data_IF_922118585635
#
_entry.id   IF_922118585635
#
_cell.length_a   1.000
_cell.length_b   1.000
_cell.length_c   1.000
_cell.angle_alpha   90.00
_cell.angle_beta   90.00
_cell.angle_gamma   90.00
#
_symmetry.space_group_name_H-M   'P 1'
#
loop_
_entity.id
_entity.type
_entity.pdbx_description
1 polymer ?
#
# COMPACT_ATOMS: atom_id res chain seq x y z
N UNK A 1 3.30 -87.41 21.84
CA UNK A 1 2.14 -88.65 22.53
C UNK A 1 1.92 -87.30 23.88
N UNK A 2 0.22 -87.28 23.80
CA UNK A 2 -1.16 -87.59 23.05
C UNK A 2 -1.49 -86.18 22.68
N UNK A 3 -2.22 -86.01 21.66
CA UNK A 3 -3.62 -86.60 21.50
C UNK A 3 -4.45 -86.45 21.79
N UNK A 4 -5.69 -85.58 22.00
CA UNK A 4 -7.20 -85.82 21.46
C UNK A 4 -7.87 -84.55 21.03
N UNK A 5 -9.11 -85.29 20.39
CA UNK A 5 -10.05 -84.68 19.60
C UNK A 5 -10.95 -83.98 20.03
N UNK A 6 -12.19 -83.10 19.25
CA UNK A 6 -12.65 -81.88 19.23
C UNK A 6 -13.84 -81.95 19.88
N UNK A 7 -14.51 -80.87 19.93
CA UNK A 7 -15.95 -80.62 20.46
C UNK A 7 -16.29 -79.81 19.19
N UNK A 8 -17.65 -80.00 18.46
CA UNK A 8 -18.75 -79.16 17.42
C UNK A 8 -19.55 -78.69 18.69
N UNK A 9 -19.74 -77.39 18.27
CA UNK A 9 -20.77 -76.69 18.73
C UNK A 9 -21.53 -75.90 17.36
N UNK A 10 -22.86 -76.00 17.41
CA UNK A 10 -23.76 -75.29 16.23
C UNK A 10 -24.01 -74.08 16.10
N UNK A 11 -23.68 -73.91 14.90
CA UNK A 11 -24.20 -72.36 14.72
C UNK A 11 -25.57 -72.30 14.45
N UNK A 12 -26.16 -71.01 15.22
CA UNK A 12 -27.26 -70.83 15.20
C UNK A 12 -27.37 -69.27 14.78
N UNK A 13 -28.31 -69.50 13.25
CA UNK A 13 -28.54 -68.12 12.44
C UNK A 13 -29.40 -67.50 12.74
N UNK A 14 -29.25 -66.27 13.58
CA UNK A 14 -30.17 -65.27 13.44
C UNK A 14 -30.51 -64.16 12.73
N UNK A 15 -31.53 -64.71 11.83
CA UNK A 15 -31.87 -63.11 10.69
C UNK A 15 -32.09 -61.87 11.35
N UNK A 16 -31.39 -60.64 11.75
CA UNK A 16 -32.11 -59.51 12.19
C UNK A 16 -32.57 -59.20 10.48
N UNK A 17 -33.62 -58.74 10.67
CA UNK A 17 -34.26 -57.92 9.72
C UNK A 17 -33.77 -56.03 10.34
N UNK A 18 -33.55 -55.30 9.66
CA UNK A 18 -32.92 -54.07 10.18
C UNK A 18 -34.17 -53.33 8.60
N UNK A 19 -34.66 -52.37 9.14
CA UNK A 19 -35.63 -51.66 8.67
C UNK A 19 -34.78 -50.39 7.92
N UNK A 20 -34.88 -50.48 6.54
CA UNK A 20 -34.21 -49.03 5.43
C UNK A 20 -35.14 -48.18 6.22
N UNK A 21 -34.42 -47.18 7.28
CA UNK A 21 -34.78 -45.75 6.81
C UNK A 21 -34.14 -45.03 5.86
N UNK A 22 -35.29 -44.78 4.87
CA UNK A 22 -35.08 -43.22 3.93
C UNK A 22 -35.08 -42.43 4.40
N UNK A 23 -33.71 -41.61 4.78
CA UNK A 23 -33.58 -40.30 5.00
C UNK A 23 -33.86 -39.26 3.99
N UNK A 24 -35.20 -38.79 4.03
CA UNK A 24 -35.33 -37.39 2.96
C UNK A 24 -34.65 -36.62 3.07
N UNK A 25 -33.80 -35.99 1.96
CA UNK A 25 -32.88 -34.84 2.05
C UNK A 25 -33.95 -33.56 1.90
N UNK A 26 -33.90 -32.65 2.68
CA UNK A 26 -34.55 -31.56 2.84
C UNK A 26 -33.82 -30.80 1.89
N UNK A 27 -35.24 -30.17 1.09
CA UNK A 27 -34.10 -29.23 0.00
C UNK A 27 -33.18 -27.97 0.44
N UNK A 28 -31.75 -28.27 0.40
CA UNK A 28 -31.17 -26.51 0.62
C UNK A 28 -31.76 -25.40 0.34
N UNK A 29 -31.69 -25.00 1.32
CA UNK A 29 -32.59 -23.60 0.86
C UNK A 29 -31.61 -23.04 0.55
N UNK A 30 -31.95 -22.36 -0.65
CA UNK A 30 -31.25 -21.67 -1.73
C UNK A 30 -30.94 -19.94 -0.72
N UNK A 31 -29.32 -19.98 -0.44
CA UNK A 31 -29.14 -18.82 -0.05
C UNK A 31 -29.69 -17.46 -0.58
N UNK A 32 -30.61 -16.93 0.54
CA UNK A 32 -30.77 -15.38 0.05
C UNK A 32 -29.72 -14.22 -0.36
N UNK A 33 -30.01 -13.36 -1.52
CA UNK A 33 -29.07 -12.56 -2.20
C UNK A 33 -28.17 -12.16 -0.78
N UNK A 34 -27.31 -11.85 -1.03
CA UNK A 34 -26.56 -10.83 0.09
C UNK A 34 -26.78 -9.83 -0.27
N UNK A 35 -27.93 -9.30 0.63
CA UNK A 35 -28.10 -7.42 0.86
C UNK A 35 -26.97 -6.95 0.92
N UNK A 36 -27.26 -6.18 -0.20
CA UNK A 36 -25.61 -5.07 -0.39
C UNK A 36 -25.66 -4.49 0.85
N UNK A 37 -24.51 -4.78 1.63
CA UNK A 37 -24.10 -4.10 3.03
C UNK A 37 -24.15 -2.32 2.34
N UNK A 38 -24.68 -1.97 3.40
CA UNK A 38 -24.83 -0.32 3.21
C UNK A 38 -23.49 0.10 3.59
N UNK A 39 -22.93 0.96 2.02
CA UNK A 39 -21.60 1.89 1.94
C UNK A 39 -21.33 2.27 3.18
N UNK A 40 -19.89 1.61 3.34
CA UNK A 40 -19.03 2.42 4.40
C UNK A 40 -19.34 3.38 4.33
N UNK A 41 -19.24 4.25 5.60
CA UNK A 41 -19.22 5.98 6.04
C UNK A 41 -17.88 5.69 6.75
N UNK A 42 -17.02 6.69 6.68
CA UNK A 42 -15.48 6.79 7.93
C UNK A 42 -15.57 8.36 7.96
N UNK A 43 -15.17 8.29 9.30
CA UNK A 43 -14.86 10.00 9.70
C UNK A 43 -13.80 10.26 8.84
N UNK A 44 -13.18 11.56 9.16
CA UNK A 44 -11.80 12.12 8.63
C UNK A 44 -10.75 11.59 8.78
N UNK A 45 -10.67 11.23 10.24
CA UNK A 45 -8.86 10.75 10.54
C UNK A 45 -9.65 8.63 10.51
N UNK A 46 -10.77 8.55 9.03
CA UNK A 46 -10.56 7.13 9.17
C UNK A 46 -11.29 6.10 10.13
N UNK A 47 -12.09 6.48 10.97
CA UNK A 47 -12.75 6.16 12.63
C UNK A 47 -13.72 4.75 11.65
N UNK A 48 -13.89 4.04 12.14
CA UNK A 48 -14.64 2.84 11.89
C UNK A 48 -13.79 2.24 10.91
N UNK A 49 -12.53 2.52 10.12
CA UNK A 49 -11.77 1.11 9.89
C UNK A 49 -11.20 0.75 10.12
N UNK A 50 -10.67 -0.99 10.06
CA UNK A 50 -9.85 -1.82 10.70
C UNK A 50 -8.78 -1.95 10.16
N UNK A 51 -7.64 -1.87 11.10
CA UNK A 51 -6.58 -1.80 10.52
C UNK A 51 -5.68 -3.55 10.52
N UNK A 52 -4.66 -4.09 9.96
CA UNK A 52 -4.59 -5.44 10.18
C UNK A 52 -3.49 -5.61 11.16
N UNK A 53 -2.88 -4.63 11.75
CA UNK A 53 -2.35 -4.67 12.89
C UNK A 53 -2.65 -3.78 14.39
N UNK A 54 -2.07 -3.23 15.29
CA UNK A 54 -2.48 -2.49 16.29
C UNK A 54 -2.05 -1.27 16.10
N UNK A 55 -2.67 0.07 16.09
CA UNK A 55 -2.65 1.10 15.46
C UNK A 55 -2.13 2.19 17.08
N UNK A 56 -0.80 2.85 17.01
CA UNK A 56 -0.06 3.43 17.50
C UNK A 56 -0.36 4.86 17.34
N UNK A 57 -0.14 5.90 18.18
CA UNK A 57 -0.10 7.60 17.71
C UNK A 57 1.23 8.01 17.90
N UNK A 58 1.98 8.95 17.56
CA UNK A 58 2.61 9.56 17.37
C UNK A 58 2.68 11.08 17.35
N UNK A 59 2.33 11.82 18.64
CA UNK A 59 2.15 12.76 18.79
C UNK A 59 3.22 14.15 18.85
N UNK A 60 2.90 15.27 18.26
CA UNK A 60 3.67 16.11 18.33
C UNK A 60 3.50 17.39 17.60
N UNK A 61 4.23 18.66 17.67
CA UNK A 61 4.06 20.10 16.70
C UNK A 61 4.76 20.23 15.81
N UNK A 62 4.09 20.52 15.06
CA UNK A 62 4.68 21.11 13.47
C UNK A 62 3.68 22.54 12.92
N UNK A 63 4.51 23.37 12.09
CA UNK A 63 3.62 24.58 11.93
C UNK A 63 2.86 25.02 13.28
N UNK A 64 3.67 25.29 14.08
CA UNK A 64 2.26 25.72 15.51
C UNK A 64 1.14 24.85 15.38
N UNK A 65 0.70 23.85 15.13
CA UNK A 65 -0.19 23.20 14.75
C UNK A 65 0.23 21.53 15.96
N UNK A 66 -0.61 20.95 16.50
CA UNK A 66 -0.52 19.77 17.56
C UNK A 66 -0.94 18.88 16.48
N UNK A 67 -0.41 17.80 16.09
CA UNK A 67 -0.69 16.75 15.44
C UNK A 67 -0.10 15.17 16.36
N UNK A 68 -0.62 14.15 15.06
CA UNK A 68 -0.26 13.10 15.30
C UNK A 68 -0.53 12.11 13.88
N UNK A 69 0.47 11.36 14.07
CA UNK A 69 0.47 10.03 13.15
C UNK A 69 0.21 8.77 13.83
N UNK A 70 -0.74 8.08 13.06
CA UNK A 70 -1.31 6.91 13.22
C UNK A 70 0.34 6.29 12.74
N UNK A 71 0.40 5.09 13.19
CA UNK A 71 1.43 4.41 12.40
C UNK A 71 1.03 2.38 13.24
N UNK A 72 1.58 1.81 12.61
CA UNK A 72 1.96 0.67 13.05
C UNK A 72 3.16 0.06 13.52
N UNK A 73 3.53 -0.47 14.52
CA UNK A 73 4.86 -1.21 14.57
C UNK A 73 4.79 -2.72 14.90
N UNK A 74 5.01 -3.50 13.68
CA UNK A 74 4.98 -4.81 14.05
C UNK A 74 6.23 -5.21 14.05
N UNK A 75 6.44 -6.28 15.84
CA UNK A 75 7.76 -6.73 15.85
C UNK A 75 7.83 -8.10 15.28
N UNK A 76 8.92 -8.95 14.67
CA UNK A 76 8.51 -10.34 14.17
C UNK A 76 9.38 -11.23 15.46
N UNK A 77 9.18 -12.12 15.56
CA UNK A 77 9.16 -13.54 16.31
C UNK A 77 10.35 -13.72 16.20
N UNK A 78 11.21 -13.89 15.68
CA UNK A 78 13.03 -14.44 15.66
C UNK A 78 13.74 -12.77 14.52
N UNK A 79 13.85 -11.51 15.89
CA UNK A 79 14.52 -10.61 15.10
C UNK A 79 15.98 -10.71 14.05
N UNK A 80 15.69 -9.97 13.52
CA UNK A 80 17.21 -10.49 12.34
C UNK A 80 17.83 -8.99 12.57
N UNK A 81 17.51 -8.10 13.85
CA UNK A 81 18.30 -7.19 13.76
C UNK A 81 17.85 -5.75 13.11
N UNK A 82 16.81 -5.90 11.58
CA UNK A 82 16.34 -4.74 10.50
C UNK A 82 15.27 -4.27 10.56
N UNK A 83 14.99 -3.10 10.77
CA UNK A 83 13.89 -2.28 10.58
C UNK A 83 13.37 -2.00 8.62
N UNK A 84 12.25 -2.21 8.28
CA UNK A 84 11.85 -1.92 7.35
C UNK A 84 10.83 -0.65 7.61
N UNK A 85 10.74 0.71 7.17
CA UNK A 85 9.63 1.54 7.02
C UNK A 85 8.96 1.40 5.93
N UNK A 86 7.44 1.51 5.84
CA UNK A 86 6.45 0.92 4.63
C UNK A 86 5.88 2.69 4.37
N UNK A 87 6.12 3.47 3.30
CA UNK A 87 5.21 4.83 3.52
C UNK A 87 4.19 4.61 2.24
N UNK A 88 2.78 4.34 2.25
CA UNK A 88 1.85 4.51 1.49
C UNK A 88 2.08 5.73 0.43
N UNK A 89 0.88 5.30 -0.60
CA UNK A 89 1.15 6.11 -1.84
C UNK A 89 -0.49 6.78 -1.30
N UNK A 90 -0.37 8.08 -2.44
CA UNK A 90 -1.42 8.90 -1.65
C UNK A 90 -3.16 8.01 -2.16
N UNK A 91 -3.34 7.44 -2.51
CA UNK A 91 -4.60 6.88 -2.18
C UNK A 91 -4.54 5.55 -1.77
N UNK A 92 -3.86 5.07 -0.85
CA UNK A 92 -3.19 4.09 0.06
C UNK A 92 -3.14 4.27 1.36
N UNK A 93 -3.15 3.72 2.31
CA UNK A 93 -2.83 4.11 3.88
C UNK A 93 -1.98 2.64 3.91
N UNK A 94 -1.16 3.00 5.33
CA UNK A 94 -0.60 2.04 6.36
C UNK A 94 -1.48 0.51 6.17
N UNK A 95 -2.44 0.23 6.19
CA UNK A 95 -3.35 -1.27 6.22
C UNK A 95 -3.04 -1.32 5.01
N UNK A 96 -2.58 -0.76 3.74
CA UNK A 96 -2.53 -1.51 2.81
C UNK A 96 -1.13 -2.56 2.38
N UNK A 97 -0.86 -2.21 3.49
CA UNK A 97 0.90 -2.72 3.33
C UNK A 97 0.20 -4.16 4.43
N UNK A 98 -0.49 -4.86 4.51
CA UNK A 98 -0.84 -6.16 5.35
C UNK A 98 0.23 -7.30 4.78
N UNK A 99 0.30 -7.44 3.19
CA UNK A 99 0.93 -8.65 3.03
C UNK A 99 2.15 -8.16 3.31
N UNK A 100 3.06 -7.16 2.77
CA UNK A 100 4.06 -6.86 3.10
C UNK A 100 4.56 -6.73 3.77
N UNK A 101 3.97 -6.79 5.30
CA UNK A 101 3.96 -5.98 6.79
C UNK A 101 4.46 -8.17 7.01
N UNK A 102 3.43 -8.92 6.31
CA UNK A 102 3.60 -10.12 6.91
C UNK A 102 4.86 -10.64 6.22
N UNK A 103 5.26 -10.68 5.31
CA UNK A 103 6.15 -11.14 4.19
C UNK A 103 7.45 -10.77 5.31
N UNK A 104 7.32 -9.49 5.24
CA UNK A 104 8.65 -8.60 6.22
C UNK A 104 9.23 -9.46 7.97
N UNK A 105 7.94 -9.41 8.27
CA UNK A 105 7.77 -9.89 9.67
C UNK A 105 8.23 -11.54 9.53
N UNK A 106 7.40 -12.31 8.97
CA UNK A 106 8.44 -13.87 8.72
C UNK A 106 9.59 -13.89 8.32
N UNK A 107 10.30 -13.03 7.60
CA UNK A 107 11.75 -12.77 7.43
C UNK A 107 12.34 -11.93 8.46
N UNK A 108 12.03 -11.98 9.88
CA UNK A 108 12.85 -11.58 11.08
C UNK A 108 13.11 -9.94 10.97
N UNK A 109 12.00 -9.10 9.55
CA UNK A 109 12.42 -7.65 10.15
C UNK A 109 11.51 -7.05 11.14
N UNK A 110 11.72 -5.75 11.56
CA UNK A 110 10.84 -4.97 12.58
C UNK A 110 10.08 -4.17 11.41
N UNK A 111 8.77 -4.10 11.05
CA UNK A 111 7.84 -3.11 10.33
C UNK A 111 7.50 -2.23 10.77
N UNK A 112 7.52 -1.00 10.29
CA UNK A 112 6.94 0.23 10.98
C UNK A 112 6.38 0.96 9.57
N UNK A 113 4.79 1.13 9.94
CA UNK A 113 4.15 1.66 8.64
C UNK A 113 3.31 2.50 9.14
N UNK A 114 3.73 4.19 8.92
CA UNK A 114 3.00 5.32 9.06
C UNK A 114 2.18 5.39 8.20
N UNK A 115 0.35 6.35 8.82
CA UNK A 115 0.23 7.07 7.58
C UNK A 115 0.87 8.41 8.28
N UNK A 116 0.54 9.24 6.76
CA UNK A 116 1.55 10.39 6.87
C UNK A 116 0.72 11.58 7.34
N UNK A 117 0.40 12.54 7.60
CA UNK A 117 -0.06 13.59 7.99
C UNK A 117 -0.55 14.27 6.65
N UNK A 118 -2.25 14.45 6.53
CA UNK A 118 -3.39 14.42 5.55
C UNK A 118 -3.54 13.31 5.22
N UNK A 119 -3.48 12.25 5.60
CA UNK A 119 -3.69 10.51 5.19
C UNK A 119 -4.34 9.57 6.39
N UNK A 120 -5.53 8.86 6.03
CA UNK A 120 -5.77 7.74 6.83
C UNK A 120 -6.43 8.12 8.05
N UNK A 121 -5.87 7.53 9.20
CA UNK A 121 -5.50 7.65 10.95
C UNK A 121 -4.61 9.05 11.56
N UNK A 122 -4.20 9.74 10.34
CA UNK A 122 -3.21 10.53 10.93
C UNK A 122 -4.13 12.28 10.78
N UNK A 123 -3.51 13.05 11.38
CA UNK A 123 -4.38 14.23 11.23
C UNK A 123 -4.46 14.86 10.12
N UNK A 124 -5.31 15.72 9.89
CA UNK A 124 -5.61 16.74 8.74
C UNK A 124 -6.19 17.96 8.89
N UNK A 125 -4.90 19.09 9.09
CA UNK A 125 -4.94 20.17 9.78
C UNK A 125 -5.34 20.99 8.11
N UNK A 126 -6.72 22.12 8.88
CA UNK A 126 -6.83 23.06 7.69
C UNK A 126 -5.89 23.75 7.35
N UNK A 127 -4.93 24.40 7.99
CA UNK A 127 -3.70 25.29 7.94
C UNK A 127 -2.49 24.21 7.93
N UNK A 128 -1.65 23.95 6.62
CA UNK A 128 0.15 23.03 6.68
C UNK A 128 -0.01 23.29 5.61
N UNK A 129 1.56 23.86 5.68
CA UNK A 129 2.32 23.48 4.15
C UNK A 129 2.79 22.59 3.88
N UNK A 130 2.41 21.76 2.98
CA UNK A 130 2.78 20.20 2.74
C UNK A 130 4.31 20.33 1.93
N UNK A 131 5.28 19.61 2.33
CA UNK A 131 6.48 19.40 1.80
C UNK A 131 6.72 18.04 1.83
N UNK A 132 7.94 17.09 0.95
CA UNK A 132 8.34 16.61 1.51
C UNK A 132 9.51 16.29 2.61
N UNK A 133 10.05 17.04 2.36
CA UNK A 133 11.02 17.58 3.39
C UNK A 133 10.07 17.54 5.23
N UNK A 134 8.90 17.94 4.97
CA UNK A 134 8.17 18.04 6.33
C UNK A 134 7.92 16.62 6.40
N UNK A 135 7.18 16.16 5.70
CA UNK A 135 6.82 14.58 5.63
C UNK A 135 8.13 13.67 5.74
N UNK A 136 9.05 14.07 6.10
CA UNK A 136 10.33 13.43 6.44
C UNK A 136 10.89 14.04 7.43
N UNK A 137 10.79 15.02 8.08
CA UNK A 137 10.81 15.57 9.09
C UNK A 137 10.05 14.53 10.13
N UNK A 138 8.93 14.94 9.72
CA UNK A 138 7.86 13.81 10.74
C UNK A 138 7.99 12.36 10.86
N UNK A 139 8.36 11.69 9.91
CA UNK A 139 8.46 10.72 9.60
C UNK A 139 10.21 10.27 10.83
N UNK A 140 10.88 10.98 10.46
CA UNK A 140 11.72 10.92 11.25
C UNK A 140 12.03 10.92 12.83
N UNK A 141 10.62 11.80 13.00
CA UNK A 141 10.56 12.27 14.76
C UNK A 141 9.74 10.93 15.01
N UNK A 142 8.79 10.65 14.25
CA UNK A 142 8.25 9.29 14.68
C UNK A 142 9.67 7.88 14.92
N UNK A 143 10.24 7.95 13.92
CA UNK A 143 11.31 6.65 14.31
C UNK A 143 12.31 7.12 15.25
N UNK A 144 12.69 8.14 15.58
CA UNK A 144 13.36 8.77 16.70
C UNK A 144 12.69 8.25 18.15
N UNK A 145 11.41 8.62 17.83
CA UNK A 145 10.61 8.25 19.43
C UNK A 145 10.37 6.99 19.82
N UNK A 146 10.71 6.12 18.73
CA UNK A 146 10.37 4.67 19.25
C UNK A 146 11.40 4.00 18.84
N UNK A 147 12.78 4.12 19.27
CA UNK A 147 14.18 4.08 19.27
C UNK A 147 14.75 3.26 17.45
N UNK A 148 13.93 3.71 16.38
CA UNK A 148 14.80 3.61 15.40
C UNK A 148 15.23 4.36 14.99
N UNK A 149 16.63 3.75 14.87
CA UNK A 149 17.97 4.58 14.48
C UNK A 149 18.77 4.85 12.93
N UNK A 150 18.34 3.67 12.22
CA UNK A 150 18.41 3.07 11.09
C UNK A 150 17.27 2.18 10.41
N UNK A 151 17.23 2.55 9.26
CA UNK A 151 16.30 1.53 8.80
C UNK A 151 16.40 1.65 6.94
N UNK A 152 15.88 0.53 6.47
CA UNK A 152 15.56 0.54 5.07
C UNK A 152 14.44 1.06 4.90
N UNK A 153 14.17 2.62 3.90
CA UNK A 153 13.20 3.07 3.74
C UNK A 153 12.47 2.64 2.60
N UNK A 154 11.30 1.90 2.22
CA UNK A 154 10.67 1.68 1.38
C UNK A 154 9.12 2.16 1.02
N UNK A 155 9.37 3.10 -0.04
CA UNK A 155 7.74 3.99 -0.89
C UNK A 155 7.19 3.21 -1.77
N UNK A 156 6.16 3.12 -1.80
CA UNK A 156 5.45 3.08 -3.11
C UNK A 156 4.65 4.37 -3.28
N UNK A 157 4.59 4.44 -4.59
CA UNK A 157 4.12 5.69 -5.75
C UNK A 157 4.59 7.25 -4.86
N UNK A 158 3.61 8.09 -4.05
CA UNK A 158 3.89 8.99 -3.78
C UNK A 158 5.10 8.85 -2.30
N UNK A 159 4.72 7.92 -2.03
CA UNK A 159 5.83 6.88 -0.64
C UNK A 159 7.25 7.00 -1.28
N UNK A 160 7.64 6.64 -2.27
CA UNK A 160 8.83 6.75 -3.09
C UNK A 160 9.21 8.38 -3.78
N UNK A 161 8.85 8.88 -3.54
CA UNK A 161 9.20 9.82 -3.72
C UNK A 161 9.49 10.69 -2.13
N UNK A 162 8.52 10.54 -1.47
CA UNK A 162 8.78 10.93 0.24
C UNK A 162 10.36 10.08 0.84
N UNK A 163 10.64 8.68 0.45
CA UNK A 163 11.51 8.08 0.52
C UNK A 163 12.85 8.69 0.02
N UNK A 164 12.51 9.07 -1.52
CA UNK A 164 13.82 9.49 -1.82
C UNK A 164 14.52 10.86 -1.22
N UNK A 165 13.01 11.60 -0.85
CA UNK A 165 13.48 13.06 0.16
C UNK A 165 14.55 12.34 1.19
N UNK A 166 13.63 11.43 2.03
CA UNK A 166 14.55 10.97 3.36
C UNK A 166 15.51 10.29 3.41
N UNK A 167 15.83 9.58 2.35
CA UNK A 167 17.20 9.20 2.30
C UNK A 167 18.50 10.69 1.79
N UNK A 168 18.19 11.40 1.06
CA UNK A 168 18.57 12.79 0.86
C UNK A 168 18.87 13.45 1.99
N UNK A 169 17.73 13.50 2.73
CA UNK A 169 17.83 14.88 3.68
C UNK A 169 18.65 13.88 5.63
N UNK A 170 18.08 12.47 5.59
CA UNK A 170 19.19 11.70 6.59
C UNK A 170 19.66 10.07 6.58
N UNK A 171 20.83 10.13 5.18
CA UNK A 171 21.67 9.17 4.45
C UNK A 171 22.22 8.69 5.70
N UNK A 172 22.19 8.90 6.89
CA UNK A 172 22.87 8.21 7.92
C UNK A 172 21.72 7.13 8.55
N UNK A 173 20.29 7.45 8.53
CA UNK A 173 19.77 6.87 9.24
C UNK A 173 18.89 5.77 8.04
N UNK A 174 19.34 6.02 6.71
CA UNK A 174 18.79 5.31 5.93
C UNK A 174 19.87 4.24 5.45
N UNK A 175 18.94 2.58 5.56
CA UNK A 175 20.30 1.70 5.38
C UNK A 175 20.17 1.44 3.58
N UNK A 176 18.94 1.62 3.45
CA UNK A 176 18.35 0.56 2.20
C UNK A 176 17.29 1.82 1.69
N UNK A 177 17.20 2.48 0.18
CA UNK A 177 16.00 2.79 -0.19
C UNK A 177 15.13 1.28 -1.20
N UNK A 178 14.03 1.14 -0.79
CA UNK A 178 13.15 0.29 -1.84
C UNK A 178 12.04 1.27 -2.20
N UNK A 179 11.74 1.21 -3.95
CA UNK A 179 10.87 1.89 -4.35
C UNK A 179 10.26 1.16 -5.57
N UNK A 180 8.98 1.00 -4.49
CA UNK A 180 7.93 0.79 -5.20
C UNK A 180 6.89 1.51 -6.56
N UNK A 181 7.05 1.30 -7.93
CA UNK A 181 6.39 1.93 -8.55
C UNK A 181 6.27 3.46 -7.94
N UNK A 182 7.48 4.66 -7.57
CA UNK A 182 7.33 5.12 -6.94
C UNK A 182 7.05 6.42 -8.23
N UNK A 183 6.12 7.09 -7.88
CA UNK A 183 6.10 8.29 -8.75
C UNK A 183 6.91 9.41 -8.63
N UNK A 184 7.02 10.74 -9.72
CA UNK A 184 8.40 11.47 -9.69
C UNK A 184 9.29 10.88 -10.64
N UNK A 185 9.38 10.24 -11.30
CA UNK A 185 10.26 9.60 -12.24
C UNK A 185 10.65 10.19 -13.41
N UNK A 186 10.00 11.12 -13.33
CA UNK A 186 9.53 12.64 -14.38
C UNK A 186 9.38 13.53 -14.01
N UNK A 187 9.72 14.84 -13.97
CA UNK A 187 9.03 15.92 -13.53
C UNK A 187 8.03 16.76 -15.14
N UNK A 188 6.61 16.09 -14.87
CA UNK A 188 5.66 16.64 -15.49
C UNK A 188 5.74 18.16 -16.17
N UNK A 189 5.62 19.04 -14.91
CA UNK A 189 6.10 20.69 -15.39
C UNK A 189 6.80 20.43 -16.21
N UNK A 190 8.29 20.24 -16.44
CA UNK A 190 9.18 20.25 -17.22
C UNK A 190 8.45 19.62 -18.74
N UNK A 191 7.68 18.86 -18.79
CA UNK A 191 7.39 17.75 -19.83
C UNK A 191 6.19 18.89 -20.49
N UNK A 192 5.57 19.63 -19.86
CA UNK A 192 4.23 20.59 -20.14
C UNK A 192 2.79 20.30 -19.90
N UNK A 193 3.13 19.22 -18.50
CA UNK A 193 1.80 19.13 -18.05
C UNK A 193 1.46 20.81 -17.29
N UNK A 194 0.08 21.22 -17.48
CA UNK A 194 -0.51 22.21 -16.96
C UNK A 194 -0.78 22.02 -15.49
N UNK A 195 0.15 23.66 -14.60
CA UNK A 195 -0.37 23.09 -13.46
C UNK A 195 -2.12 23.42 -12.97
N UNK A 196 -2.50 22.75 -12.17
CA UNK A 196 -4.09 22.95 -12.09
C UNK A 196 -4.57 23.99 -10.74
N UNK A 197 -3.39 23.96 -9.92
CA UNK A 197 -3.94 24.51 -8.15
C UNK A 197 -4.11 23.67 -7.94
N UNK A 198 -4.55 24.27 -6.39
CA UNK A 198 -4.50 23.33 -5.32
C UNK A 198 -6.74 23.46 -5.42
N UNK A 199 -7.54 24.57 -5.69
CA UNK A 199 -8.46 25.44 -6.04
C UNK A 199 -9.16 23.90 -7.10
N UNK A 200 -9.00 23.63 -7.81
CA UNK A 200 -8.67 23.00 -9.18
C UNK A 200 -8.61 21.60 -8.60
N UNK A 201 -8.12 21.18 -7.60
CA UNK A 201 -7.67 19.91 -7.10
C UNK A 201 -8.78 19.32 -6.27
N UNK A 202 -9.21 20.52 -4.95
CA UNK A 202 -10.02 19.97 -4.42
C UNK A 202 -11.46 20.50 -5.16
N UNK A 203 -11.78 20.75 -6.39
CA UNK A 203 -12.79 20.07 -6.56
C UNK A 203 -13.02 18.78 -7.27
N UNK A 204 -12.13 18.34 -7.97
CA UNK A 204 -11.76 16.85 -8.30
C UNK A 204 -12.08 16.19 -7.21
N UNK A 205 -11.01 16.93 -6.21
CA UNK A 205 -11.09 15.98 -4.92
C UNK A 205 -13.09 15.54 -4.21
N UNK A 206 -13.76 16.38 -4.16
CA UNK A 206 -15.07 16.58 -3.80
C UNK A 206 -15.72 15.95 -5.04
N UNK A 207 -15.68 15.63 -6.11
CA UNK A 207 -15.63 14.91 -7.19
C UNK A 207 -15.69 13.49 -7.12
N UNK A 208 -15.10 13.20 -6.06
CA UNK A 208 -14.36 11.44 -5.85
C UNK A 208 -15.45 10.72 -5.19
N UNK A 209 -15.57 9.47 -5.92
CA UNK A 209 -16.72 8.17 -5.78
C UNK A 209 -16.31 7.14 -5.91
N UNK A 210 -16.74 6.11 -5.34
CA UNK A 210 -16.54 5.20 -5.32
C UNK A 210 -15.85 4.19 -6.87
N UNK A 211 -17.14 4.88 -7.53
CA UNK A 211 -17.00 4.31 -8.94
C UNK A 211 -15.98 4.54 -9.67
N UNK A 212 -15.30 6.52 -9.55
CA UNK A 212 -14.31 6.96 -10.41
C UNK A 212 -13.24 6.58 -9.57
N UNK A 213 -12.86 6.24 -8.08
CA UNK A 213 -11.66 5.42 -7.39
C UNK A 213 -11.44 3.72 -8.07
N UNK A 214 -12.44 2.65 -8.23
CA UNK A 214 -12.98 1.86 -9.08
C UNK A 214 -12.26 1.99 -10.09
N UNK A 215 -12.49 2.53 -11.03
CA UNK A 215 -12.27 3.19 -12.78
C UNK A 215 -11.16 3.02 -12.91
N UNK A 216 -9.98 4.44 -12.07
CA UNK A 216 -8.79 4.69 -11.87
C UNK A 216 -8.18 3.67 -11.51
N UNK A 217 -8.11 2.87 -10.15
CA UNK A 217 -7.56 1.54 -9.94
C UNK A 217 -7.37 0.35 -11.05
N UNK A 218 -8.39 0.45 -11.84
CA UNK A 218 -8.67 -0.74 -11.78
C UNK A 218 -7.87 -0.78 -13.85
N UNK A 219 -7.73 0.61 -14.13
CA UNK A 219 -6.97 0.50 -15.54
C UNK A 219 -5.95 1.15 -15.03
N UNK A 220 -5.54 1.44 -13.82
CA UNK A 220 -3.94 2.21 -13.63
C UNK A 220 -2.90 0.85 -12.61
N UNK A 221 -3.87 0.78 -11.72
CA UNK A 221 -3.06 -0.21 -10.95
C UNK A 221 -2.93 -1.57 -10.94
N UNK A 222 -4.14 -1.99 -11.70
CA UNK A 222 -4.37 -3.41 -11.82
C UNK A 222 -4.18 -3.77 -13.40
N UNK A 223 -3.84 -3.10 -14.63
CA UNK A 223 -3.87 -3.53 -15.98
C UNK A 223 -5.09 -3.84 -16.42
N UNK A 224 -6.26 -3.00 -16.29
CA UNK A 224 -7.85 -3.69 -16.30
C UNK A 224 -7.84 -4.71 -15.81
N UNK A 225 -7.39 -5.49 -15.02
CA UNK A 225 -7.99 -6.37 -14.10
C UNK A 225 -8.35 -6.53 -13.10
N UNK A 226 -9.56 -6.64 -12.48
CA UNK A 226 -10.20 -6.96 -11.25
C UNK A 226 -10.53 -8.06 -10.28
N UNK A 227 -9.73 -7.87 -8.94
CA UNK A 227 -10.06 -9.05 -8.10
C UNK A 227 -10.88 -8.30 -6.91
N UNK A 228 -11.95 -9.11 -6.35
CA UNK A 228 -12.42 -8.57 -5.36
C UNK A 228 -11.44 -8.15 -4.16
N UNK A 229 -10.09 -8.79 -4.22
CA UNK A 229 -9.23 -8.39 -2.67
C UNK A 229 -9.44 -6.66 -2.92
N UNK A 230 -9.07 -6.18 -4.24
CA UNK A 230 -9.18 -4.65 -4.13
C UNK A 230 -10.02 -3.84 -3.80
N UNK A 231 -11.21 -4.82 -3.80
CA UNK A 231 -12.63 -3.67 -3.04
C UNK A 231 -12.50 -2.99 -1.83
N UNK A 232 -12.27 -3.39 -0.64
CA UNK A 232 -12.27 -2.86 0.39
C UNK A 232 -10.86 -1.83 0.38
N UNK A 233 -10.10 -1.81 -0.43
CA UNK A 233 -9.43 -0.56 -0.48
C UNK A 233 -10.17 1.00 -1.17
N UNK A 234 -11.11 0.72 -2.54
CA UNK A 234 -12.18 1.70 -2.72
C UNK A 234 -12.84 1.72 -2.22
N UNK A 235 -13.83 0.93 -1.15
CA UNK A 235 -14.51 1.36 -0.12
C UNK A 235 -14.11 1.68 1.07
N UNK A 236 -12.48 1.85 1.04
CA UNK A 236 -11.88 2.29 2.28
C UNK A 236 -11.59 4.10 2.18
N UNK A 237 -11.44 4.26 0.93
CA UNK A 237 -11.44 5.89 0.29
C UNK A 237 -12.54 6.62 -0.12
N UNK A 238 -13.69 5.71 -0.37
CA UNK A 238 -14.99 6.12 -0.56
C UNK A 238 -15.25 6.35 0.50
N UNK A 239 -15.72 5.72 1.71
CA UNK A 239 -16.33 5.89 3.16
C UNK A 239 -15.90 7.01 3.80
N UNK A 240 -14.60 7.60 3.20
CA UNK A 240 -13.91 8.81 4.05
C UNK A 240 -15.16 9.92 3.08
N UNK A 241 -15.00 9.79 1.92
CA UNK A 241 -15.53 10.71 1.04
C UNK A 241 -17.06 10.75 1.43
N UNK A 242 -17.85 9.59 1.76
CA UNK A 242 -18.78 9.97 2.21
C UNK A 242 -19.24 9.69 3.58
N UNK A 243 -17.93 10.50 4.41
CA UNK A 243 -18.34 10.82 5.44
C UNK A 243 -18.71 12.48 5.66
N UNK A 244 -18.42 12.56 7.12
CA UNK A 244 -18.95 14.36 7.56
C UNK A 244 -17.70 14.81 7.36
N UNK A 245 -16.29 14.36 7.36
CA UNK A 245 -15.33 15.11 6.96
C UNK A 245 -14.65 14.95 5.83
N UNK A 246 -15.47 14.93 4.48
CA UNK A 246 -15.39 14.90 2.86
C UNK A 246 -14.44 16.04 2.63
N UNK A 247 -15.35 17.37 3.33
CA UNK A 247 -14.85 18.53 2.91
C UNK A 247 -13.12 18.59 3.29
N UNK A 248 -12.72 18.50 4.82
CA UNK A 248 -11.33 18.05 5.11
C UNK A 248 -10.64 17.18 4.10
N UNK A 249 -10.44 15.87 4.35
CA UNK A 249 -10.08 15.27 3.51
C UNK A 249 -9.81 15.61 2.15
N UNK A 250 -10.68 16.06 1.55
CA UNK A 250 -10.81 16.77 -0.21
C UNK A 250 -9.61 17.81 0.29
N UNK A 251 -9.65 18.90 1.04
CA UNK A 251 -8.50 19.93 1.19
C UNK A 251 -7.22 19.55 1.28
N UNK A 252 -7.17 18.37 2.32
CA UNK A 252 -5.36 17.89 2.34
C UNK A 252 -5.38 17.26 0.98
N UNK A 253 -5.99 16.67 0.53
CA UNK A 253 -5.84 15.62 -0.50
C UNK A 253 -5.36 16.70 -1.68
N UNK A 254 -6.05 17.78 -1.85
CA UNK A 254 -5.94 19.52 -2.97
C UNK A 254 -4.22 19.35 -2.64
N UNK A 255 -4.24 19.59 -1.24
CA UNK A 255 -2.63 20.14 -0.86
C UNK A 255 -1.34 19.14 -1.07
N UNK A 256 -1.94 17.86 -1.08
CA UNK A 256 -0.88 17.05 -1.25
C UNK A 256 -0.78 17.01 -2.69
N UNK A 257 -1.46 16.78 -4.11
CA UNK A 257 -1.83 17.26 -4.79
C UNK A 257 -0.64 18.15 -5.78
N UNK A 258 -0.80 19.49 -4.96
CA UNK A 258 -0.34 20.28 -5.18
C UNK A 258 1.55 20.39 -4.72
N UNK A 259 2.09 19.39 -3.46
CA UNK A 259 2.99 19.23 -3.21
C UNK A 259 3.92 18.33 -4.05
N UNK A 260 2.98 17.43 -4.38
CA UNK A 260 3.84 16.17 -5.50
C UNK A 260 3.75 16.83 -6.88
N UNK A 261 2.81 17.57 -7.32
CA UNK A 261 3.02 18.04 -8.61
C UNK A 261 4.37 19.28 -8.52
N UNK A 262 4.66 20.09 -7.70
CA UNK A 262 5.47 21.26 -7.30
C UNK A 262 7.08 20.63 -6.79
N UNK A 263 6.97 19.59 -6.06
CA UNK A 263 8.40 19.28 -5.67
C UNK A 263 9.40 17.80 -6.24
N UNK A 264 9.31 17.83 -7.59
CA UNK A 264 10.10 17.14 -8.21
C UNK A 264 11.26 16.39 -7.76
N UNK A 265 11.22 15.28 -7.52
CA UNK A 265 12.26 14.55 -6.95
C UNK A 265 13.68 13.80 -7.61
N UNK A 266 13.40 13.89 -9.14
CA UNK A 266 14.15 13.07 -10.44
C UNK A 266 15.18 13.64 -10.50
N UNK A 267 15.33 15.12 -10.23
CA UNK A 267 17.03 15.90 -10.57
C UNK A 267 18.16 15.32 -9.58
N UNK A 268 17.06 15.28 -8.50
CA UNK A 268 18.22 14.51 -7.22
C UNK A 268 18.70 13.20 -6.86
N UNK A 269 18.35 12.39 -7.57
CA UNK A 269 18.64 10.79 -7.73
C UNK A 269 20.49 10.83 -8.03
N UNK A 270 21.05 11.38 -8.32
CA UNK A 270 22.46 11.40 -8.48
C UNK A 270 23.09 11.76 -7.35
N UNK A 271 22.09 11.95 -6.44
CA UNK A 271 22.93 12.55 -4.85
C UNK A 271 22.87 11.23 -4.00
N UNK A 272 21.84 10.40 -4.41
CA UNK A 272 21.75 9.31 -3.41
C UNK A 272 22.81 8.13 -2.84
N UNK A 273 23.12 8.29 -1.87
CA UNK A 273 24.25 7.36 -1.12
C UNK A 273 24.26 6.03 -0.63
N UNK A 274 23.22 5.59 -0.97
CA UNK A 274 22.53 4.37 -0.03
C UNK A 274 22.35 3.09 -1.86
N UNK A 275 22.26 2.31 -1.65
CA UNK A 275 21.83 0.77 -2.44
C UNK A 275 20.52 0.98 -2.23
N UNK A 276 19.75 1.56 -3.51
CA UNK A 276 18.57 1.61 -3.88
C UNK A 276 17.91 0.11 -4.61
N UNK A 277 17.03 -0.04 -4.24
CA UNK A 277 15.77 -1.15 -5.13
C UNK A 277 14.50 -0.71 -5.58
N UNK A 278 15.11 -1.08 -7.28
CA UNK A 278 13.86 -0.06 -7.79
C UNK A 278 12.89 -1.41 -8.42
N UNK A 279 11.60 -1.26 -7.68
CA UNK A 279 10.48 -2.77 -8.26
C UNK A 279 9.58 -2.11 -8.51
N UNK A 280 9.82 -2.16 -10.22
CA UNK A 280 9.04 -1.72 -11.63
C UNK A 280 8.07 -2.53 -12.04
N UNK A 281 6.51 -1.91 -11.93
CA UNK A 281 5.56 -2.82 -12.50
C UNK A 281 5.45 -2.17 -14.02
N UNK A 282 5.82 -2.52 -15.27
CA UNK A 282 6.37 -2.13 -16.53
C UNK A 282 4.89 -1.46 -17.32
N UNK A 283 4.20 -1.98 -16.78
CA UNK A 283 2.39 -1.56 -17.61
C UNK A 283 1.66 -0.65 -16.45
N UNK A 284 2.44 0.31 -15.53
CA UNK A 284 1.99 1.25 -15.06
C UNK A 284 2.09 2.52 -15.83
N UNK A 285 0.92 3.34 -15.62
CA UNK A 285 0.68 4.65 -16.39
C UNK A 285 0.70 5.86 -16.16
N UNK A 286 1.24 5.80 -14.67
CA UNK A 286 0.93 6.79 -13.74
C UNK A 286 1.43 8.11 -13.92
N UNK A 287 0.64 9.05 -14.16
CA UNK A 287 1.58 10.74 -13.76
C UNK A 287 0.21 11.35 -13.91
N UNK A 288 0.62 12.56 -12.72
CA UNK A 288 0.34 13.45 -12.07
C UNK A 288 -0.28 14.34 -13.11
N UNK A 289 -1.57 14.87 -13.32
CA UNK A 289 -2.07 16.03 -14.05
C UNK A 289 -2.34 15.74 -15.78
N UNK A 290 -2.06 14.33 -15.87
CA UNK A 290 -1.99 13.29 -17.07
C UNK A 290 -2.97 14.04 -17.75
N UNK A 291 -4.45 13.72 -17.36
CA UNK A 291 -5.95 14.34 -18.10
C UNK A 291 -5.70 15.39 -18.34
N UNK A 292 -5.25 16.47 -18.33
CA UNK A 292 -5.08 18.18 -18.24
C UNK A 292 -4.15 18.21 -19.18
N UNK A 293 -3.22 17.53 -19.36
CA UNK A 293 -1.88 17.24 -20.71
C UNK A 293 -2.75 17.55 -21.78
N UNK A 294 -1.67 17.95 -23.08
CA UNK A 294 -2.30 18.01 -23.93
C UNK A 294 -2.28 16.72 -24.86
N UNK A 295 -3.22 16.49 -26.20
CA UNK A 295 -3.49 15.41 -26.31
C UNK A 295 -1.74 14.69 -27.07
N UNK A 296 -1.28 14.98 -27.37
CA UNK A 296 0.31 14.46 -28.34
C UNK A 296 1.52 14.60 -27.07
N UNK A 297 0.76 14.76 -25.68
CA UNK A 297 2.07 14.39 -24.50
C UNK A 297 1.43 13.19 -23.57
N UNK A 298 0.28 13.07 -23.71
CA UNK A 298 -0.72 12.27 -22.79
C UNK A 298 0.19 10.58 -22.88
N UNK A 299 -0.09 10.78 -24.62
CA UNK A 299 0.37 8.84 -24.73
C UNK A 299 2.43 8.85 -23.88
N UNK A 300 2.89 9.98 -23.70
CA UNK A 300 4.69 10.03 -23.75
C UNK A 300 4.81 10.22 -21.65
N UNK A 301 3.27 10.44 -21.48
CA UNK A 301 3.57 10.01 -19.64
C UNK A 301 3.13 8.87 -18.87
N UNK A 302 4.54 8.61 -17.93
CA UNK A 302 4.00 7.64 -17.46
C UNK A 302 4.35 6.24 -18.06
N UNK A 303 5.13 6.27 -19.06
CA UNK A 303 6.16 4.93 -19.74
C UNK A 303 7.04 4.93 -18.66
N UNK A 304 6.24 3.81 -17.14
CA UNK A 304 6.75 3.29 -16.46
C UNK A 304 8.18 2.15 -17.14
N UNK A 305 8.33 1.18 -17.84
CA UNK A 305 9.02 0.51 -19.17
C UNK A 305 10.51 1.31 -19.17
N UNK A 306 10.50 2.44 -19.57
CA UNK A 306 11.59 3.58 -19.87
C UNK A 306 11.77 4.56 -18.92
N UNK A 307 10.59 4.93 -17.80
CA UNK A 307 11.52 6.08 -16.72
C UNK A 307 11.92 5.02 -15.82
N UNK A 308 11.84 3.80 -15.10
CA UNK A 308 12.53 2.61 -14.15
C UNK A 308 13.71 2.54 -14.66
N UNK A 309 14.36 2.18 -16.08
CA UNK A 309 15.30 2.14 -16.42
C UNK A 309 16.17 3.20 -16.14
N UNK A 310 15.53 4.67 -16.83
CA UNK A 310 16.13 5.95 -16.91
C UNK A 310 16.65 6.42 -14.95
N UNK A 311 15.72 5.76 -14.23
CA UNK A 311 15.85 5.94 -12.86
C UNK A 311 17.52 5.21 -12.42
N UNK A 312 17.34 3.67 -12.66
CA UNK A 312 18.17 3.00 -12.28
C UNK A 312 19.91 3.56 -12.60
N UNK A 313 19.80 4.41 -14.24
CA UNK A 313 21.06 4.67 -14.61
C UNK A 313 21.20 6.06 -14.21
N UNK A 314 20.22 6.65 -13.68
CA UNK A 314 20.72 8.16 -12.80
C UNK A 314 20.82 7.93 -11.42
N UNK A 315 20.75 6.95 -10.93
CA UNK A 315 21.11 6.36 -9.07
C UNK A 315 22.32 5.90 -9.37
N UNK A 316 23.19 6.42 -8.86
CA UNK A 316 24.71 5.73 -8.57
C UNK A 316 24.53 4.04 -8.13
N UNK A 317 23.46 3.87 -7.17
CA UNK A 317 23.67 2.19 -6.46
C UNK A 317 22.46 1.64 -6.76
N UNK A 318 21.65 1.79 -7.40
CA UNK A 318 20.65 1.38 -8.46
C UNK A 318 20.47 -0.29 -8.62
N UNK A 319 19.39 -1.17 -8.49
CA UNK A 319 18.97 -2.04 -8.30
C UNK A 319 17.89 -2.22 -9.39
N UNK A 320 17.21 -2.48 -10.61
CA UNK A 320 16.56 -2.61 -11.00
C UNK A 320 15.79 -3.98 -11.57
N UNK A 321 14.68 -3.83 -10.44
CA UNK A 321 13.87 -5.33 -10.85
C UNK A 321 12.51 -4.95 -11.48
N UNK A 322 12.04 -5.40 -12.84
CA UNK A 322 10.66 -5.29 -13.70
C UNK A 322 10.05 -6.36 -13.75
N UNK A 323 8.40 -6.03 -13.23
CA UNK A 323 7.38 -7.16 -13.73
C UNK A 323 6.40 -6.72 -15.03
N UNK A 324 7.02 -7.21 -15.52
CA UNK A 324 6.50 -7.61 -16.97
C UNK A 324 4.97 -7.24 -17.18
N UNK A 325 4.01 -7.62 -16.15
CA UNK A 325 2.50 -8.21 -16.70
C UNK A 325 2.07 -7.12 -15.23
N UNK A 326 2.87 -6.06 -14.90
CA UNK A 326 2.02 -5.66 -13.69
C UNK A 326 1.77 -4.05 -13.66
N UNK A 327 1.01 -3.46 -13.22
CA UNK A 327 0.56 -1.82 -13.11
C UNK A 327 1.61 -1.43 -11.77
N UNK A 328 0.79 -0.03 -11.34
CA UNK A 328 1.23 0.69 -10.43
C UNK A 328 1.28 0.04 -9.11
N UNK A 329 0.41 -0.85 -8.97
CA UNK A 329 0.52 -1.44 -7.39
C UNK A 329 1.22 -3.16 -7.58
N UNK A 330 2.05 -3.49 -7.59
CA UNK A 330 2.22 -4.65 -8.18
C UNK A 330 2.69 -5.62 -6.02
N UNK A 331 2.69 -4.83 -5.43
CA UNK A 331 2.30 -5.22 -3.94
C UNK A 331 1.00 -5.86 -3.74
N UNK A 332 0.62 -5.94 -4.57
CA UNK A 332 -1.29 -5.77 -4.60
C UNK A 332 -1.56 -7.07 -5.74
N UNK A 333 -0.64 -6.94 -7.27
CA UNK A 333 -1.45 -8.07 -7.96
C UNK A 333 -0.84 -9.13 -7.83
N UNK A 334 0.09 -9.17 -7.32
CA UNK A 334 0.70 -10.50 -7.29
C UNK A 334 1.73 -10.22 -5.99
N UNK A 335 1.59 -10.27 -4.68
CA UNK A 335 2.11 -10.43 -3.52
C UNK A 335 3.40 -11.54 -3.53
N UNK A 336 2.92 -12.44 -3.72
CA UNK A 336 4.61 -13.78 -3.99
C UNK A 336 5.54 -13.06 -4.79
N UNK A 337 5.44 -12.71 -6.47
CA UNK A 337 6.25 -12.60 -7.05
C UNK A 337 7.27 -11.19 -6.45
N UNK A 338 6.18 -10.49 -6.14
CA UNK A 338 6.82 -9.40 -5.49
C UNK A 338 7.72 -9.03 -3.33
N UNK A 339 7.05 -9.62 -3.47
CA UNK A 339 7.42 -10.49 -1.69
C UNK A 339 9.04 -11.17 -2.28
N UNK A 340 9.04 -12.00 -2.93
CA UNK A 340 10.15 -12.80 -3.35
C UNK A 340 11.42 -12.09 -4.00
N UNK A 341 11.27 -10.63 -4.92
CA UNK A 341 11.87 -9.87 -5.21
C UNK A 341 12.19 -8.87 -4.41
N UNK A 342 11.91 -8.40 -3.41
CA UNK A 342 11.99 -7.21 -2.32
C UNK A 342 12.96 -8.28 -1.04
N UNK A 343 12.20 -9.41 -0.73
CA UNK A 343 13.22 -10.32 0.50
C UNK A 343 14.33 -10.20 -0.35
N UNK A 344 14.58 -10.83 -1.68
CA UNK A 344 16.04 -11.35 -2.40
C UNK A 344 16.92 -10.06 -2.39
N UNK A 345 16.39 -8.75 -3.06
CA UNK A 345 17.01 -7.35 -2.80
C UNK A 345 17.54 -6.59 -1.49
N UNK A 346 16.86 -7.23 -0.39
CA UNK A 346 17.39 -6.64 1.19
C UNK A 346 18.14 -7.55 1.42
N UNK A 347 18.38 -9.25 1.07
CA UNK A 347 19.80 -9.93 1.48
C UNK A 347 20.36 -9.84 0.81
N UNK A 348 20.96 -9.02 -0.65
CA UNK A 348 21.45 -8.57 -1.42
C UNK A 348 22.79 -7.32 -0.67
N UNK A 349 22.98 -7.22 0.30
CA UNK A 349 23.60 -6.37 0.80
C UNK A 349 25.26 -6.67 1.48
#
# INVERSE_FOLDING_TARGET
MPALHPCRAAMAACLSIFPLLASAAAPAAAAAPATASAEAVYGPELEGFDYPYPVQQYRFTSQGVALHMAYMDVKPDRPNGRTVVLLHGKNFCAATWKASIDALKEAGYRVVAPDQVGFCKSSKPEHYQYSFQQLAANTRGLLESIGVKQATVMGHSTGGMLAVRYGLLYPEQTEQLVLANPIGLEDWKALGVPSLGVDKWFERELATNADKIRAYEKSTYYVNQWKPEYEPWVQMLAGMNRGPGKRLVAWNSALLYDMIYTQPVVYEFPLLKMPVLLLIGTRDTTAIGKDAAPAELRPKLGNYAELGKRAAKAIPHATLVEFGNMGHAPQMQDPAAFHAALLKGLAAR
#
